data_IF_716395021808
#
_entry.id   IF_716395021808
#
_cell.length_a   1.000
_cell.length_b   1.000
_cell.length_c   1.000
_cell.angle_alpha   90.00
_cell.angle_beta   90.00
_cell.angle_gamma   90.00
#
_symmetry.space_group_name_H-M   'P 1'
#
loop_
_entity.id
_entity.type
_entity.pdbx_description
1 polymer ?
#
# COMPACT_ATOMS: atom_id res chain seq x y z
N UNK A 1 -20.50 -5.04 -13.43
CA UNK A 1 -19.28 -4.88 -12.32
C UNK A 1 -19.90 -3.73 -11.59
N UNK A 2 -19.31 -3.77 -10.68
CA UNK A 2 -20.22 -2.74 -9.76
C UNK A 2 -18.29 -1.00 -10.27
N UNK A 3 -19.24 0.04 -10.46
CA UNK A 3 -18.50 1.33 -10.35
C UNK A 3 -17.76 1.67 -9.26
N UNK A 4 -16.55 1.57 -9.61
CA UNK A 4 -15.40 2.21 -8.74
C UNK A 4 -15.75 3.45 -7.84
N UNK A 5 -16.80 4.31 -8.25
CA UNK A 5 -16.79 5.75 -7.29
C UNK A 5 -18.29 5.07 -6.05
N UNK A 6 -19.38 3.96 -6.70
CA UNK A 6 -19.98 3.44 -5.56
C UNK A 6 -19.03 2.87 -4.75
N UNK A 7 -18.27 1.94 -5.11
CA UNK A 7 -18.05 1.24 -4.05
C UNK A 7 -17.16 1.68 -2.93
N UNK A 8 -16.60 3.16 -3.56
CA UNK A 8 -15.83 3.80 -2.77
C UNK A 8 -16.66 4.22 -1.89
N UNK A 9 -17.82 4.93 -2.44
CA UNK A 9 -18.59 5.77 -1.59
C UNK A 9 -19.11 5.00 -0.28
N UNK A 10 -19.41 3.59 -0.54
CA UNK A 10 -20.05 3.08 0.30
C UNK A 10 -19.29 2.50 1.37
N UNK A 11 -17.70 2.24 0.74
CA UNK A 11 -16.85 1.74 1.72
C UNK A 11 -16.55 3.26 2.76
N UNK A 12 -16.45 4.57 2.57
CA UNK A 12 -15.85 5.39 3.39
C UNK A 12 -17.23 5.63 4.20
N UNK A 13 -18.48 5.49 3.62
CA UNK A 13 -19.94 4.91 4.75
C UNK A 13 -19.60 4.31 5.90
N UNK A 14 -19.21 2.66 5.42
CA UNK A 14 -19.19 1.74 6.61
C UNK A 14 -18.28 1.90 7.44
N UNK A 15 -16.96 2.30 6.78
CA UNK A 15 -15.22 2.33 7.84
C UNK A 15 -14.41 3.58 7.89
N UNK A 16 -15.56 4.89 7.95
CA UNK A 16 -15.26 6.16 7.54
C UNK A 16 -14.39 6.59 6.76
N UNK A 17 -13.39 5.50 6.19
CA UNK A 17 -11.75 5.71 5.52
C UNK A 17 -12.54 5.61 3.75
N UNK A 18 -11.52 6.23 3.17
CA UNK A 18 -11.92 6.33 1.78
C UNK A 18 -11.91 4.49 0.88
N UNK A 19 -11.69 4.06 0.12
CA UNK A 19 -11.45 2.31 -0.51
C UNK A 19 -10.20 3.14 -0.80
N UNK A 20 -9.65 4.12 -1.41
CA UNK A 20 -8.27 4.26 -1.57
C UNK A 20 -6.97 4.78 -0.76
N UNK A 21 -7.48 4.90 0.57
CA UNK A 21 -6.83 5.13 2.02
C UNK A 21 -7.22 3.28 2.48
N UNK A 22 -7.77 2.95 2.22
CA UNK A 22 -7.87 1.43 2.95
C UNK A 22 -6.75 0.68 2.22
N UNK A 23 -6.96 0.86 0.60
CA UNK A 23 -5.84 -0.15 -0.13
C UNK A 23 -5.06 0.40 0.31
N UNK A 24 -4.28 1.50 0.18
CA UNK A 24 -2.83 2.00 0.72
C UNK A 24 -2.40 1.25 1.80
N UNK A 25 -3.45 1.31 2.94
CA UNK A 25 -3.05 0.51 4.21
C UNK A 25 -2.64 -0.85 4.22
N UNK A 26 -3.53 -1.91 3.65
CA UNK A 26 -3.34 -2.69 3.03
C UNK A 26 -2.29 -3.79 2.31
N UNK A 27 -1.97 -2.81 1.19
CA UNK A 27 -0.52 -2.67 0.61
C UNK A 27 0.57 -2.33 1.57
N UNK A 28 0.45 -1.55 2.26
CA UNK A 28 1.82 -0.96 3.60
C UNK A 28 2.18 -2.03 4.47
N UNK A 29 0.98 -2.93 4.85
CA UNK A 29 0.98 -3.97 5.78
C UNK A 29 1.70 -4.65 5.04
N UNK A 30 1.23 -5.22 4.09
CA UNK A 30 1.97 -6.37 3.52
C UNK A 30 3.19 -5.91 2.66
N UNK A 31 3.77 -5.00 2.40
CA UNK A 31 4.67 -4.31 1.91
C UNK A 31 5.52 -4.88 3.54
N UNK A 32 5.44 -4.29 4.48
CA UNK A 32 6.42 -4.35 5.84
C UNK A 32 6.30 -6.14 6.21
N UNK A 33 5.72 -6.73 5.62
CA UNK A 33 5.82 -8.22 6.44
C UNK A 33 6.62 -9.00 5.23
N UNK A 34 6.81 -8.30 3.57
CA UNK A 34 7.54 -8.64 3.28
C UNK A 34 8.97 -8.48 3.09
N UNK A 35 9.09 -7.65 3.64
CA UNK A 35 10.65 -6.55 4.17
C UNK A 35 11.32 -7.37 5.05
N UNK A 36 10.38 -7.74 6.00
CA UNK A 36 10.62 -8.06 7.35
C UNK A 36 11.01 -9.76 7.29
N UNK A 37 11.01 -10.14 6.07
CA UNK A 37 11.55 -11.52 5.49
C UNK A 37 12.69 -11.42 5.22
N UNK A 38 12.99 -10.61 4.70
CA UNK A 38 14.75 -10.16 3.93
C UNK A 38 15.05 -11.15 3.05
N UNK A 39 13.79 -11.51 2.50
CA UNK A 39 13.94 -12.85 1.43
C UNK A 39 13.79 -11.88 -0.29
N UNK A 40 13.43 -10.54 -0.19
CA UNK A 40 12.79 -9.95 -1.18
C UNK A 40 13.67 -8.39 -1.34
N UNK A 41 13.61 -7.96 -2.85
CA UNK A 41 14.24 -6.54 -2.85
C UNK A 41 13.35 -5.60 -2.87
N UNK A 42 13.60 -4.44 -2.81
CA UNK A 42 12.53 -3.76 -2.40
C UNK A 42 11.90 -3.48 -4.06
N UNK A 43 12.32 -3.57 -4.85
CA UNK A 43 11.61 -3.03 -6.41
C UNK A 43 10.86 -4.45 -6.51
N UNK A 44 10.97 -5.57 -6.03
CA UNK A 44 10.49 -7.06 -5.83
C UNK A 44 8.93 -6.59 -4.86
N UNK A 45 9.12 -5.97 -3.60
CA UNK A 45 8.20 -5.86 -3.11
C UNK A 45 7.10 -4.71 -3.47
N UNK A 46 7.67 -3.96 -4.23
CA UNK A 46 7.27 -2.66 -4.88
C UNK A 46 6.15 -3.34 -6.29
N UNK A 47 6.54 -4.00 -6.46
CA UNK A 47 6.04 -4.73 -7.72
C UNK A 47 4.69 -6.01 -7.37
N UNK A 48 4.72 -6.35 -6.10
CA UNK A 48 4.21 -7.66 -5.39
C UNK A 48 2.90 -6.59 -4.58
N UNK A 49 3.05 -5.84 -4.30
CA UNK A 49 1.99 -5.01 -3.36
C UNK A 49 1.11 -3.85 -4.46
N UNK A 50 1.47 -4.30 -5.77
CA UNK A 50 0.59 -3.39 -7.09
C UNK A 50 0.79 -2.11 -6.75
N UNK A 51 2.69 -1.45 -6.86
CA UNK A 51 3.12 -0.10 -7.34
C UNK A 51 3.98 -0.32 -8.76
N UNK A 52 3.63 0.19 -10.36
CA UNK A 52 4.22 0.29 -11.02
C UNK A 52 5.74 0.45 -11.01
N UNK A 53 6.32 1.97 -10.32
CA UNK A 53 7.43 2.30 -10.08
C UNK A 53 7.83 2.18 -8.27
N UNK A 54 9.48 1.47 -8.25
CA UNK A 54 9.69 1.65 -7.05
C UNK A 54 10.09 2.95 -6.15
N UNK A 55 10.24 4.19 -7.13
CA UNK A 55 10.00 5.19 -6.67
C UNK A 55 9.03 5.95 -5.94
N UNK A 56 8.15 5.28 -6.48
CA UNK A 56 6.26 6.08 -6.04
C UNK A 56 6.03 5.13 -4.86
N UNK A 57 6.59 3.92 -4.84
CA UNK A 57 6.30 3.02 -3.38
C UNK A 57 7.15 3.55 -2.32
N UNK A 58 8.35 3.81 -2.44
CA UNK A 58 9.18 4.17 -1.57
C UNK A 58 8.43 5.90 -0.90
N UNK A 59 8.16 6.17 -2.29
CA UNK A 59 7.30 7.95 -0.82
C UNK A 59 6.04 7.88 -0.93
N UNK A 60 5.48 6.73 -0.77
CA UNK A 60 4.16 6.56 -0.02
C UNK A 60 4.51 5.37 1.11
N UNK A 61 5.23 4.52 1.09
CA UNK A 61 5.79 4.05 2.22
C UNK A 61 6.49 4.85 3.52
N UNK A 62 7.34 5.71 2.74
CA UNK A 62 7.83 6.45 3.86
C UNK A 62 6.41 7.53 4.47
N UNK A 63 5.35 8.11 3.77
CA UNK A 63 4.60 9.21 3.91
C UNK A 63 3.61 8.12 4.95
N UNK A 64 3.49 6.78 4.93
CA UNK A 64 2.60 5.98 5.47
C UNK A 64 3.10 5.33 7.02
N UNK A 65 4.49 5.32 6.83
CA UNK A 65 4.99 4.93 7.83
C UNK A 65 6.18 5.63 8.75
N UNK A 66 6.61 6.56 8.07
CA UNK A 66 7.42 7.42 8.61
C UNK A 66 8.81 7.24 8.47
N UNK A 67 9.14 6.20 7.76
CA UNK A 67 10.95 4.91 7.24
C UNK A 67 10.93 4.99 5.95
N UNK A 68 11.53 4.79 5.39
CA UNK A 68 12.21 4.18 4.02
C UNK A 68 12.12 2.70 4.18
N UNK A 69 11.83 1.98 2.96
CA UNK A 69 11.78 0.71 3.22
C UNK A 69 12.41 0.19 3.38
N UNK A 70 13.69 0.57 2.80
CA UNK A 70 15.52 0.38 3.36
C UNK A 70 15.57 0.07 4.80
N UNK A 71 14.86 0.88 5.71
CA UNK A 71 14.78 0.63 6.77
C UNK A 71 14.12 -0.01 7.90
N UNK A 72 13.73 -0.85 7.22
CA UNK A 72 12.47 -2.29 7.31
C UNK A 72 13.38 -3.39 7.70
#
# INVERSE_FOLDING_TARGET
GMNAIYLSQLFKKETGSTFSAYLTRVRMNHAIRLLRTGEYKIYEVSDMVGYQTVQYFSKVFKKETGKNPKDY
#
